data_IF_897420699038
#
_entry.id   IF_897420699038
#
_cell.length_a   1.000
_cell.length_b   1.000
_cell.length_c   1.000
_cell.angle_alpha   90.00
_cell.angle_beta   90.00
_cell.angle_gamma   90.00
#
_symmetry.space_group_name_H-M   'P 1'
#
loop_
_entity.id
_entity.type
_entity.pdbx_description
1 polymer ?
#
# COMPACT_ATOMS: atom_id res chain seq x y z
N UNK A 1 -57.60 19.37 5.16
CA UNK A 1 -58.01 20.47 5.34
C UNK A 1 -57.47 21.59 4.79
N UNK A 2 -55.59 21.53 4.65
CA UNK A 2 -54.66 22.86 4.59
C UNK A 2 -55.03 22.85 2.99
N UNK A 3 -55.05 21.64 2.41
CA UNK A 3 -55.13 21.76 0.71
C UNK A 3 -56.64 22.31 -0.12
N UNK A 4 -57.74 22.52 1.10
CA UNK A 4 -58.73 23.37 0.49
C UNK A 4 -58.36 24.58 0.88
N UNK A 5 -57.55 25.05 1.40
CA UNK A 5 -57.52 26.78 1.79
C UNK A 5 -56.46 27.38 1.10
N UNK A 6 -56.11 26.54 0.19
CA UNK A 6 -54.53 27.01 -0.96
C UNK A 6 -53.55 27.37 -0.78
N UNK A 7 -53.23 26.80 1.22
CA UNK A 7 -51.60 27.52 1.64
C UNK A 7 -50.72 26.17 1.80
N UNK A 8 -49.75 26.57 1.14
CA UNK A 8 -48.80 25.90 0.79
C UNK A 8 -47.88 25.53 1.94
N UNK A 9 -47.53 24.01 2.32
CA UNK A 9 -46.89 23.58 3.40
C UNK A 9 -45.62 22.77 2.47
N UNK A 10 -44.59 23.30 3.27
CA UNK A 10 -43.39 22.62 2.96
C UNK A 10 -42.74 21.21 3.81
N UNK A 11 -43.94 20.93 4.74
CA UNK A 11 -43.24 20.25 5.88
C UNK A 11 -44.56 19.90 6.33
N UNK A 12 -44.41 17.94 6.84
CA UNK A 12 -45.70 17.82 7.72
C UNK A 12 -45.57 18.54 8.97
N UNK A 13 -44.98 18.95 9.49
CA UNK A 13 -44.32 20.00 10.67
C UNK A 13 -44.99 21.01 10.70
N UNK A 14 -44.87 21.82 9.65
CA UNK A 14 -45.31 23.04 9.03
C UNK A 14 -47.27 22.81 9.14
N UNK A 15 -47.55 21.76 8.46
CA UNK A 15 -49.04 21.42 8.39
C UNK A 15 -49.79 21.46 9.48
N UNK A 16 -49.04 20.53 10.88
CA UNK A 16 -49.42 20.42 11.89
C UNK A 16 -49.51 21.84 12.94
N UNK A 17 -48.44 22.63 12.74
CA UNK A 17 -48.57 24.18 13.26
C UNK A 17 -49.31 24.83 12.83
N UNK A 18 -50.04 24.92 11.37
CA UNK A 18 -51.00 25.75 10.50
C UNK A 18 -52.37 25.70 10.84
N UNK A 19 -52.36 24.43 11.50
CA UNK A 19 -53.91 23.86 12.04
C UNK A 19 -54.16 23.75 13.39
N UNK A 20 -52.77 24.94 14.20
CA UNK A 20 -53.28 25.11 15.83
C UNK A 20 -52.48 23.69 16.14
N UNK A 21 -51.96 22.88 16.00
CA UNK A 21 -51.02 22.05 16.67
C UNK A 21 -49.65 22.17 16.84
N UNK A 22 -49.39 21.82 18.52
CA UNK A 22 -48.09 21.46 18.76
C UNK A 22 -47.11 20.63 18.13
N UNK A 23 -46.20 21.32 17.82
CA UNK A 23 -44.95 20.19 17.37
C UNK A 23 -43.50 20.28 18.26
N UNK A 24 -42.94 19.22 18.73
CA UNK A 24 -42.07 19.54 19.33
C UNK A 24 -40.77 18.26 18.77
N UNK A 25 -39.39 19.74 18.86
CA UNK A 25 -38.19 19.19 18.43
C UNK A 25 -37.76 18.41 19.46
N UNK A 26 -37.18 17.07 18.94
CA UNK A 26 -36.30 16.66 19.56
C UNK A 26 -35.12 16.42 18.68
N UNK A 27 -33.66 15.85 19.42
CA UNK A 27 -32.97 15.65 18.71
C UNK A 27 -32.68 14.23 18.22
N UNK A 28 -32.32 14.51 17.11
CA UNK A 28 -32.47 13.73 16.02
C UNK A 28 -31.05 12.97 15.32
N UNK A 29 -30.97 11.99 14.73
CA UNK A 29 -29.54 11.38 14.38
C UNK A 29 -29.17 12.28 12.93
N UNK A 30 -27.71 12.94 13.03
CA UNK A 30 -27.52 13.47 11.45
C UNK A 30 -27.53 12.70 10.16
N UNK A 31 -27.36 11.49 10.38
CA UNK A 31 -26.70 10.32 9.61
C UNK A 31 -28.70 9.80 9.06
N UNK A 32 -29.69 10.35 9.65
CA UNK A 32 -31.14 10.09 9.34
C UNK A 32 -31.80 11.29 8.49
N UNK A 33 -30.88 11.12 7.37
CA UNK A 33 -31.23 12.24 5.95
C UNK A 33 -32.65 11.73 5.14
N UNK A 34 -33.47 12.61 4.97
CA UNK A 34 -34.87 11.82 3.71
C UNK A 34 -34.04 12.33 2.06
N UNK A 35 -34.25 11.09 1.58
CA UNK A 35 -33.90 10.83 0.40
C UNK A 35 -34.71 11.38 -0.54
N UNK A 36 -34.73 13.01 -1.17
CA UNK A 36 -35.15 13.91 -2.28
C UNK A 36 -34.66 14.48 -3.22
N UNK A 37 -33.38 14.38 -3.41
CA UNK A 37 -32.27 14.72 -4.29
C UNK A 37 -31.42 13.70 -4.79
N UNK A 38 -30.80 13.70 -6.14
CA UNK A 38 -29.80 12.94 -6.58
C UNK A 38 -28.59 13.28 -5.64
N UNK A 39 -28.46 14.31 -5.20
CA UNK A 39 -27.54 14.47 -4.10
C UNK A 39 -27.54 13.85 -3.37
N UNK A 40 -28.76 13.89 -2.56
CA UNK A 40 -29.03 12.95 -1.10
C UNK A 40 -28.48 11.42 -1.12
N UNK A 41 -28.92 10.86 -2.36
CA UNK A 41 -28.17 9.46 -3.00
C UNK A 41 -26.84 9.67 -2.76
N UNK A 42 -26.12 10.34 -3.67
CA UNK A 42 -24.76 10.34 -2.82
C UNK A 42 -24.32 10.53 -1.60
N UNK A 43 -24.58 11.57 -0.55
CA UNK A 43 -24.76 11.53 0.38
C UNK A 43 -25.09 10.27 1.75
N UNK A 44 -26.35 9.71 1.12
CA UNK A 44 -26.84 8.33 1.65
C UNK A 44 -26.14 6.96 1.57
N UNK A 45 -24.99 6.89 0.31
CA UNK A 45 -24.44 6.02 -0.20
C UNK A 45 -23.33 6.48 0.58
N UNK A 46 -22.75 7.45 1.33
CA UNK A 46 -21.49 7.85 1.61
C UNK A 46 -21.77 7.51 3.23
N UNK A 47 -22.58 7.59 3.75
CA UNK A 47 -23.03 7.38 5.08
C UNK A 47 -23.13 5.73 5.12
N UNK A 48 -23.50 5.39 3.83
CA UNK A 48 -23.73 3.36 4.34
C UNK A 48 -22.49 2.89 4.04
N UNK A 49 -21.28 3.70 2.91
CA UNK A 49 -19.90 3.26 2.67
C UNK A 49 -18.94 3.28 3.99
N UNK A 50 -19.16 4.42 4.45
CA UNK A 50 -18.72 5.41 5.60
C UNK A 50 -19.11 4.41 7.72
N UNK A 51 -19.83 3.77 6.95
CA UNK A 51 -20.44 2.83 8.08
C UNK A 51 -19.98 1.36 8.37
N UNK A 52 -19.90 0.95 6.98
CA UNK A 52 -18.68 -0.58 6.84
C UNK A 52 -16.76 0.42 7.05
N UNK A 53 -16.68 -0.17 8.21
CA UNK A 53 -15.61 -0.09 8.89
C UNK A 53 -13.96 -0.11 7.84
N UNK A 54 -13.39 1.34 7.21
CA UNK A 54 -12.37 1.41 6.88
C UNK A 54 -11.30 1.05 7.42
N UNK A 55 -11.33 0.67 9.03
CA UNK A 55 -10.37 -0.21 9.61
C UNK A 55 -9.96 -1.79 9.30
N UNK A 56 -10.96 -2.26 8.30
CA UNK A 56 -11.19 -3.75 8.20
C UNK A 56 -10.44 -3.81 6.84
N UNK A 57 -10.35 -2.51 6.03
CA UNK A 57 -10.11 -3.01 4.77
C UNK A 57 -8.33 -2.56 4.44
N UNK A 58 -7.62 -1.97 5.87
CA UNK A 58 -6.06 -2.02 5.22
C UNK A 58 -5.31 -3.06 6.22
N UNK A 59 -4.69 -3.38 5.49
CA UNK A 59 -3.60 -4.30 6.50
C UNK A 59 -2.30 -3.56 6.13
N UNK A 60 -1.09 -4.13 6.86
CA UNK A 60 -0.11 -3.98 7.00
C UNK A 60 1.13 -5.39 6.85
N UNK A 61 2.15 -4.85 6.58
CA UNK A 61 2.95 -6.34 6.01
C UNK A 61 4.56 -5.41 6.26
N UNK A 62 5.19 -6.20 6.99
CA UNK A 62 6.59 -6.18 6.94
C UNK A 62 7.57 -7.31 6.40
N UNK A 63 8.31 -6.67 5.98
CA UNK A 63 9.60 -7.96 5.02
C UNK A 63 10.99 -7.35 5.47
N UNK A 64 11.77 -8.38 5.41
CA UNK A 64 13.30 -8.24 5.59
C UNK A 64 14.09 -9.06 5.08
N UNK A 65 15.32 -8.36 4.46
CA UNK A 65 15.90 -9.50 3.62
C UNK A 65 17.46 -8.99 3.70
N UNK A 66 18.26 -10.30 3.23
CA UNK A 66 19.85 -9.87 3.47
C UNK A 66 20.43 -10.72 2.35
N UNK A 67 21.67 -9.90 1.74
CA UNK A 67 22.07 -10.70 0.88
C UNK A 67 23.55 -10.51 0.72
N UNK A 68 24.64 -10.86 0.31
CA UNK A 68 26.18 -10.72 0.78
C UNK A 68 26.33 -10.39 -0.29
N UNK A 69 27.45 -9.25 -0.24
CA UNK A 69 28.23 -8.62 -1.40
C UNK A 69 29.42 -9.77 -1.65
N UNK A 70 29.45 -9.79 -3.35
CA UNK A 70 30.39 -10.68 -3.50
C UNK A 70 30.82 -9.83 -5.05
N UNK A 71 32.00 -10.18 -5.31
CA UNK A 71 32.72 -9.97 -6.84
C UNK A 71 31.96 -10.35 -8.05
N UNK A 72 32.34 -9.91 -9.51
CA UNK A 72 31.39 -10.43 -10.58
C UNK A 72 30.08 -10.22 -10.21
N UNK A 73 29.55 -9.33 -9.67
CA UNK A 73 27.65 -9.27 -9.70
C UNK A 73 27.39 -7.73 -10.02
N UNK A 74 26.48 -7.54 -10.96
CA UNK A 74 25.74 -6.41 -10.37
C UNK A 74 25.04 -6.12 -9.33
N UNK A 75 25.36 -4.73 -8.74
CA UNK A 75 24.51 -4.25 -7.69
C UNK A 75 23.11 -3.83 -8.28
N UNK A 76 21.92 -4.43 -8.16
CA UNK A 76 20.81 -4.19 -8.17
C UNK A 76 20.30 -3.58 -7.04
N UNK A 77 19.42 -2.93 -7.11
CA UNK A 77 18.36 -2.58 -5.71
C UNK A 77 17.30 -1.41 -6.82
N UNK A 78 16.25 -2.01 -5.78
CA UNK A 78 14.53 -1.70 -6.51
C UNK A 78 14.53 -1.69 -8.37
N UNK A 79 15.36 -2.81 -8.86
CA UNK A 79 15.21 -2.88 -10.52
C UNK A 79 16.70 -1.71 -10.91
N UNK A 80 17.11 -0.69 -10.31
CA UNK A 80 18.32 0.24 -10.28
C UNK A 80 19.84 -0.43 -10.35
N UNK A 81 20.57 -0.27 -11.39
CA UNK A 81 21.57 -0.86 -11.54
C UNK A 81 22.91 0.67 -10.63
N UNK A 82 23.66 0.20 -9.61
CA UNK A 82 23.92 1.02 -9.30
C UNK A 82 25.31 0.21 -9.19
N UNK A 83 26.12 1.43 -10.02
CA UNK A 83 27.48 1.31 -10.41
C UNK A 83 28.78 1.25 -8.92
N UNK A 84 29.04 0.19 -8.60
CA UNK A 84 29.98 -0.36 -7.60
C UNK A 84 30.87 -1.71 -8.16
N UNK A 85 31.59 -2.44 -7.19
CA UNK A 85 32.68 -3.30 -7.36
C UNK A 85 32.17 -4.18 -7.08
N UNK A 86 31.21 -4.60 -5.98
CA UNK A 86 30.59 -5.96 -5.72
C UNK A 86 29.13 -5.96 -5.98
N UNK A 87 28.74 -6.87 -6.09
CA UNK A 87 27.19 -7.01 -6.23
C UNK A 87 26.24 -8.23 -5.18
N UNK A 88 24.98 -8.45 -5.78
CA UNK A 88 24.91 -9.32 -4.08
C UNK A 88 24.43 -10.71 -4.50
N UNK A 89 24.51 -11.78 -3.62
CA UNK A 89 24.59 -13.08 -4.09
C UNK A 89 23.38 -13.09 -3.77
N UNK A 90 22.89 -14.40 -4.80
CA UNK A 90 21.26 -14.73 -4.54
C UNK A 90 21.25 -15.62 -5.82
N UNK A 91 19.94 -16.59 -5.85
CA UNK A 91 19.38 -17.17 -6.79
C UNK A 91 19.20 -16.25 -8.23
N UNK A 92 18.23 -15.25 -8.05
CA UNK A 92 17.65 -14.21 -9.03
C UNK A 92 19.01 -13.32 -9.33
N UNK A 93 18.47 -11.82 -9.55
CA UNK A 93 19.42 -11.25 -9.47
C UNK A 93 19.97 -10.27 -8.00
N UNK A 94 19.39 -10.79 -7.17
CA UNK A 94 19.49 -10.79 -5.91
C UNK A 94 18.90 -9.38 -5.31
N UNK A 95 17.97 -8.58 -5.83
CA UNK A 95 17.74 -7.05 -5.10
C UNK A 95 17.10 -7.53 -4.15
N UNK A 96 17.87 -7.14 -2.93
CA UNK A 96 17.86 -7.41 -1.62
C UNK A 96 16.46 -6.27 -1.27
N UNK A 97 15.99 -5.32 -1.71
CA UNK A 97 15.18 -4.11 -1.72
C UNK A 97 13.72 -4.98 -2.48
N UNK A 98 13.74 -5.34 -3.39
CA UNK A 98 12.48 -5.71 -3.70
C UNK A 98 11.95 -7.26 -3.35
N UNK A 99 12.80 -8.03 -2.79
CA UNK A 99 12.28 -9.19 -1.63
C UNK A 99 12.33 -8.84 -0.49
N UNK A 100 12.44 -8.05 0.34
CA UNK A 100 12.12 -7.33 1.28
C UNK A 100 10.33 -7.21 1.35
N UNK A 101 10.59 -6.28 0.07
CA UNK A 101 9.20 -5.62 -0.11
C UNK A 101 7.58 -6.65 -0.63
N UNK A 102 8.50 -7.62 -1.57
CA UNK A 102 7.50 -8.48 -1.63
C UNK A 102 6.91 -9.56 -0.78
N UNK A 103 8.01 -9.76 0.07
CA UNK A 103 7.74 -10.43 1.67
C UNK A 103 6.82 -9.59 2.51
N UNK A 104 6.79 -8.26 2.41
CA UNK A 104 6.04 -7.38 3.19
C UNK A 104 4.53 -7.21 2.48
N UNK A 105 4.33 -7.48 1.52
CA UNK A 105 3.21 -7.66 0.46
C UNK A 105 2.15 -8.97 0.73
N UNK A 106 3.36 -9.87 0.78
CA UNK A 106 2.71 -11.20 0.74
C UNK A 106 2.10 -11.49 2.19
N UNK A 107 2.86 -10.70 3.39
CA UNK A 107 2.66 -11.07 4.47
C UNK A 107 1.54 -10.47 5.08
N UNK A 108 1.12 -9.24 4.14
CA UNK A 108 0.22 -8.29 4.50
C UNK A 108 -1.35 -9.13 3.99
N UNK A 109 -1.09 -9.56 3.01
CA UNK A 109 -2.15 -10.67 2.38
C UNK A 109 -2.32 -12.09 2.50
N UNK A 110 -1.31 -12.27 4.16
CA UNK A 110 -1.90 -13.57 4.46
C UNK A 110 -0.89 -14.61 3.75
N UNK A 111 -0.23 -14.01 2.46
CA UNK A 111 0.06 -15.23 1.87
C UNK A 111 1.49 -16.16 1.80
N UNK A 112 1.58 -15.62 3.07
CA UNK A 112 3.62 -16.39 3.26
C UNK A 112 4.36 -15.34 2.43
N UNK A 113 5.69 -16.03 2.08
CA UNK A 113 7.14 -15.20 1.79
C UNK A 113 7.25 -15.66 0.06
N UNK A 114 8.14 -15.06 -0.50
CA UNK A 114 8.71 -15.19 -1.69
C UNK A 114 9.31 -16.72 -1.73
N UNK A 115 9.63 -16.96 -0.55
CA UNK A 115 10.20 -18.08 -0.90
C UNK A 115 9.67 -19.46 -0.87
N UNK A 116 8.13 -19.56 -0.87
CA UNK A 116 6.88 -20.45 -0.77
C UNK A 116 6.87 -20.50 -2.49
N UNK A 117 6.43 -19.04 -2.89
CA UNK A 117 6.40 -18.76 -4.20
C UNK A 117 7.05 -18.86 -5.27
N UNK A 118 8.88 -18.49 -5.24
CA UNK A 118 9.68 -18.87 -5.56
C UNK A 118 10.96 -19.33 -5.22
N UNK A 119 10.64 -20.67 -4.91
CA UNK A 119 11.64 -21.51 -4.50
C UNK A 119 13.00 -21.69 -5.03
N UNK A 120 14.34 -21.70 -4.32
CA UNK A 120 15.79 -21.16 -4.67
C UNK A 120 16.01 -22.52 -5.21
N UNK A 121 15.08 -24.02 -5.09
CA UNK A 121 15.54 -25.22 -6.02
C UNK A 121 14.70 -25.51 -7.26
N UNK A 122 14.24 -24.53 -7.31
CA UNK A 122 13.50 -24.44 -8.99
C UNK A 122 14.18 -23.07 -9.70
N UNK A 123 14.92 -24.30 -10.58
CA UNK A 123 16.11 -23.51 -11.85
C UNK A 123 15.36 -22.91 -12.83
N UNK A 124 13.89 -22.20 -12.82
CA UNK A 124 13.44 -21.57 -13.94
C UNK A 124 13.52 -20.20 -13.00
N UNK A 125 13.36 -19.93 -11.41
CA UNK A 125 14.01 -18.64 -11.16
C UNK A 125 15.50 -18.41 -11.09
N UNK A 126 16.04 -19.37 -11.51
CA UNK A 126 18.06 -19.16 -11.49
C UNK A 126 17.90 -17.35 -12.46
N UNK A 127 18.67 -17.01 -12.34
CA UNK A 127 19.32 -15.51 -12.39
C UNK A 127 17.92 -14.46 -13.20
N UNK A 128 16.48 -14.98 -12.11
CA UNK A 128 15.37 -13.70 -12.58
C UNK A 128 15.64 -12.54 -12.52
N UNK A 129 15.04 -11.81 -13.13
CA UNK A 129 14.91 -10.40 -12.46
C UNK A 129 13.50 -10.18 -11.55
N UNK A 130 14.09 -9.45 -10.56
CA UNK A 130 13.09 -9.93 -9.20
C UNK A 130 12.04 -8.31 -9.71
N UNK A 131 12.16 -7.81 -10.74
CA UNK A 131 10.77 -6.86 -11.45
C UNK A 131 9.53 -7.64 -11.33
N UNK A 132 10.01 -8.75 -12.46
CA UNK A 132 9.08 -9.76 -13.01
C UNK A 132 8.92 -10.42 -11.80
N UNK A 133 9.33 -11.26 -10.76
CA UNK A 133 8.75 -11.61 -9.68
C UNK A 133 7.58 -10.85 -8.70
N UNK A 134 8.34 -9.89 -8.62
CA UNK A 134 7.28 -8.60 -7.88
C UNK A 134 5.97 -8.40 -9.19
N UNK A 135 5.87 -8.43 -9.92
CA UNK A 135 5.01 -8.49 -11.03
C UNK A 135 3.96 -9.76 -10.50
N UNK A 136 4.42 -10.71 -10.34
CA UNK A 136 3.87 -12.08 -9.96
C UNK A 136 3.11 -11.98 -8.85
N UNK A 137 3.57 -11.39 -7.62
CA UNK A 137 3.33 -11.17 -6.57
C UNK A 137 2.02 -10.32 -6.38
N UNK A 138 2.11 -8.99 -7.47
CA UNK A 138 1.21 -7.93 -7.42
C UNK A 138 -0.38 -8.58 -8.14
N UNK A 139 0.00 -9.99 -8.87
CA UNK A 139 -1.04 -10.28 -9.53
C UNK A 139 -1.83 -10.90 -8.49
N UNK A 140 -0.45 -11.76 -7.36
CA UNK A 140 -1.02 -12.58 -6.48
C UNK A 140 -2.35 -12.16 -5.69
N UNK A 141 -1.28 -10.63 -4.91
CA UNK A 141 -2.29 -10.08 -4.40
C UNK A 141 -3.51 -9.45 -4.67
N UNK A 142 -3.68 -8.99 -6.12
CA UNK A 142 -5.03 -9.08 -6.89
C UNK A 142 -6.11 -10.50 -7.06
N UNK A 143 -5.85 -11.23 -7.26
CA UNK A 143 -6.07 -12.83 -7.42
C UNK A 143 -6.86 -12.82 -5.69
N UNK A 144 -6.25 -12.44 -4.92
CA UNK A 144 -6.95 -12.65 -3.20
C UNK A 144 -7.42 -11.39 -3.41
N UNK A 145 -7.71 -10.28 -3.99
CA UNK A 145 -8.94 -9.10 -3.48
C UNK A 145 -7.79 -7.86 -2.97
N UNK A 146 -6.62 -7.80 -3.14
CA UNK A 146 -5.82 -6.97 -2.54
C UNK A 146 -5.10 -6.11 -3.57
N UNK A 147 -4.61 -4.58 -3.13
CA UNK A 147 -3.73 -3.57 -3.95
C UNK A 147 -2.72 -3.08 -2.56
N UNK A 148 -1.58 -2.88 -3.22
CA UNK A 148 -0.89 -2.07 -2.65
C UNK A 148 -1.69 -0.61 -2.42
N UNK A 149 -1.51 -0.07 -1.00
CA UNK A 149 -1.87 1.27 -1.06
C UNK A 149 -0.71 2.35 -0.72
N UNK A 150 0.32 1.79 0.05
CA UNK A 150 1.66 2.90 0.31
C UNK A 150 2.59 1.58 0.47
N UNK A 151 4.43 1.97 0.05
CA UNK A 151 5.32 1.05 0.70
C UNK A 151 6.25 2.77 1.31
N UNK A 152 6.77 1.72 2.02
CA UNK A 152 7.84 2.38 2.61
C UNK A 152 9.69 0.99 2.84
N UNK A 153 10.07 1.49 1.89
CA UNK A 153 12.12 0.80 1.62
C UNK A 153 12.76 1.21 2.33
N UNK A 154 13.47 0.32 3.38
CA UNK A 154 14.87 0.90 3.89
C UNK A 154 15.97 0.27 3.62
N UNK A 155 16.80 1.38 2.67
CA UNK A 155 17.97 -0.11 2.29
C UNK A 155 19.19 0.02 3.37
N UNK A 156 19.76 -0.87 4.16
CA UNK A 156 20.55 -0.70 5.03
C UNK A 156 21.96 -1.10 4.66
N UNK A 157 23.08 0.01 4.04
CA UNK A 157 24.49 -0.43 3.77
C UNK A 157 25.19 0.46 3.88
N UNK A 158 26.46 0.29 4.09
CA UNK A 158 27.44 1.10 4.47
C UNK A 158 27.74 1.62 3.21
N UNK A 159 28.14 1.14 2.20
CA UNK A 159 28.59 1.22 0.64
C UNK A 159 27.82 0.53 -0.74
N UNK A 160 27.41 1.22 -1.60
CA UNK A 160 27.81 2.01 -1.36
C UNK A 160 27.23 3.41 -1.29
N UNK A 161 27.49 4.74 -1.22
CA UNK A 161 26.28 6.34 -0.82
C UNK A 161 24.73 6.07 -2.46
N UNK A 162 23.77 5.52 -1.57
CA UNK A 162 22.12 5.45 -2.17
C UNK A 162 22.01 6.98 -2.92
N UNK A 163 21.78 7.74 -2.36
CA UNK A 163 21.30 9.19 -2.71
C UNK A 163 20.63 9.14 -3.47
N UNK A 164 21.58 9.52 -4.57
CA UNK A 164 21.70 9.58 -6.03
C UNK A 164 20.78 8.83 -6.72
N UNK A 165 20.54 7.94 -6.06
CA UNK A 165 19.38 6.34 -7.10
C UNK A 165 17.81 6.52 -6.80
N UNK A 166 17.92 7.40 -5.37
CA UNK A 166 16.55 7.19 -4.97
C UNK A 166 15.24 7.60 -5.65
N UNK A 167 15.60 8.66 -6.33
CA UNK A 167 14.40 9.08 -7.28
C UNK A 167 13.95 8.16 -8.46
N UNK A 168 15.10 7.10 -8.74
CA UNK A 168 15.19 6.35 -9.80
C UNK A 168 14.48 5.03 -9.30
N UNK A 169 14.65 4.58 -7.77
CA UNK A 169 14.39 3.63 -7.28
C UNK A 169 12.38 3.65 -6.67
N UNK A 170 12.16 5.01 -6.93
CA UNK A 170 10.52 5.34 -6.29
C UNK A 170 10.08 5.24 -7.78
N UNK A 171 10.73 6.00 -8.19
CA UNK A 171 9.83 6.10 -9.79
C UNK A 171 9.46 4.52 -10.63
N UNK A 172 10.48 3.49 -10.38
CA UNK A 172 10.42 2.23 -10.88
C UNK A 172 9.00 1.37 -9.99
N UNK A 173 9.08 1.70 -8.65
CA UNK A 173 8.49 1.35 -7.66
C UNK A 173 7.26 1.69 -7.86
N UNK A 174 7.08 3.12 -8.29
CA UNK A 174 5.41 3.83 -8.33
C UNK A 174 4.93 3.05 -9.32
N UNK A 175 6.13 3.22 -10.89
CA UNK A 175 5.56 2.50 -11.92
C UNK A 175 4.89 1.09 -12.05
N UNK A 176 5.29 -0.11 -11.03
CA UNK A 176 5.23 -0.95 -11.58
C UNK A 176 3.78 -1.36 -10.43
N UNK A 177 3.83 -0.62 -8.97
CA UNK A 177 2.69 -1.19 -8.20
C UNK A 177 1.16 -0.10 -8.52
N UNK A 178 1.49 0.49 -9.74
CA UNK A 178 0.56 1.51 -10.15
C UNK A 178 -0.11 2.80 -9.06
N UNK A 179 1.07 3.36 -8.05
CA UNK A 179 0.96 4.24 -7.13
C UNK A 179 1.36 5.72 -7.76
N UNK A 180 1.07 6.44 -7.30
CA UNK A 180 1.59 7.77 -6.98
C UNK A 180 3.03 8.24 -6.24
N UNK A 181 3.88 9.16 -6.65
CA UNK A 181 5.51 8.88 -6.23
C UNK A 181 5.18 9.29 -4.52
N UNK A 182 4.25 10.15 -4.31
CA UNK A 182 4.08 10.09 -2.89
C UNK A 182 3.82 8.85 -1.53
N UNK A 183 3.27 8.06 -2.37
CA UNK A 183 2.75 6.70 -1.91
C UNK A 183 4.16 6.08 -1.61
N UNK A 184 5.52 6.17 -2.28
CA UNK A 184 6.34 5.66 -2.15
C UNK A 184 7.69 5.88 -1.26
N UNK A 185 7.96 5.56 -0.42
CA UNK A 185 9.51 6.43 -0.26
C UNK A 185 10.66 4.98 -0.26
N UNK A 186 11.39 5.32 -0.54
CA UNK A 186 12.81 4.51 -0.49
C UNK A 186 13.96 5.78 0.43
N UNK A 187 14.52 4.96 1.04
CA UNK A 187 15.35 5.48 2.56
C UNK A 187 17.11 4.44 1.97
N UNK A 188 17.68 4.77 2.47
CA UNK A 188 19.16 4.36 2.46
C UNK A 188 19.39 4.85 4.18
N UNK A 189 20.15 4.11 5.19
CA UNK A 189 20.89 4.61 6.11
C UNK A 189 22.41 3.27 6.17
N UNK A 190 23.16 3.64 6.99
CA UNK A 190 24.31 2.94 7.55
C UNK A 190 24.27 2.32 8.59
N UNK A 191 24.96 1.66 9.07
CA UNK A 191 24.75 1.11 10.62
C UNK A 191 26.10 1.39 11.66
N UNK A 192 26.52 2.88 10.86
CA UNK A 192 27.82 3.03 11.59
C UNK A 192 28.68 2.15 12.10
N UNK A 193 29.21 1.37 10.93
CA UNK A 193 30.41 0.36 10.91
C UNK A 193 30.30 -0.54 12.48
N UNK A 194 29.18 -1.06 12.60
CA UNK A 194 28.74 -2.08 13.37
C UNK A 194 27.61 -3.25 12.67
N UNK A 195 28.25 -4.63 13.18
CA UNK A 195 27.67 -5.99 12.49
C UNK A 195 28.11 -5.92 10.67
N UNK A 196 27.22 -6.87 10.50
CA UNK A 196 27.76 -7.23 8.87
C UNK A 196 27.40 -5.65 7.40
N UNK A 197 26.28 -5.65 7.92
CA UNK A 197 26.20 -3.76 7.55
C UNK A 197 27.25 -3.28 7.10
N UNK A 198 27.79 -2.71 8.69
CA UNK A 198 28.97 -2.02 8.83
C UNK A 198 29.95 -2.29 8.28
N UNK A 199 30.46 -3.90 8.55
CA UNK A 199 31.59 -4.19 7.75
C UNK A 199 31.21 -4.35 6.45
N UNK A 200 30.46 -3.87 5.66
CA UNK A 200 30.60 -4.26 4.23
C UNK A 200 30.04 -5.79 3.96
N UNK A 201 30.04 -6.47 4.55
CA UNK A 201 29.99 -8.08 4.03
C UNK A 201 28.46 -8.23 3.53
N UNK A 202 27.82 -7.25 3.59
CA UNK A 202 26.36 -7.77 2.52
C UNK A 202 25.53 -6.09 2.85
N UNK A 203 24.44 -6.29 2.09
CA UNK A 203 22.91 -5.26 2.51
C UNK A 203 22.09 -5.72 2.87
N UNK A 204 21.44 -5.23 3.63
CA UNK A 204 19.81 -5.48 4.15
C UNK A 204 18.72 -4.49 3.84
N UNK A 205 17.61 -5.31 3.36
CA UNK A 205 16.56 -4.30 3.36
C UNK A 205 15.96 -4.44 4.23
N UNK A 206 14.62 -3.77 4.81
CA UNK A 206 13.31 -3.53 5.23
C UNK A 206 12.23 -2.94 4.26
N UNK A 207 11.01 -3.25 4.43
CA UNK A 207 9.96 -3.31 4.14
C UNK A 207 8.67 -3.48 4.92
N UNK A 208 8.00 -2.00 4.69
CA UNK A 208 6.44 -2.22 5.06
C UNK A 208 5.96 -1.55 4.07
N UNK A 209 4.52 -2.12 4.03
CA UNK A 209 3.90 -1.63 3.12
C UNK A 209 2.24 -1.77 3.66
N UNK A 210 1.12 -0.93 3.38
CA UNK A 210 -0.17 -0.89 3.46
C UNK A 210 -0.87 -1.35 2.16
N UNK A 211 -1.74 -2.38 2.04
CA UNK A 211 -2.41 -2.86 1.07
C UNK A 211 -3.46 -2.64 1.74
N UNK A 212 -4.80 -2.53 0.67
CA UNK A 212 -6.26 -1.61 0.86
C UNK A 212 -7.07 -3.43 0.16
N UNK A 213 -8.36 -3.45 0.39
CA UNK A 213 -9.13 -3.99 -0.77
C UNK A 213 -9.25 -3.42 -1.80
N UNK A 214 -9.55 -4.15 -3.07
CA UNK A 214 -9.63 -3.85 -4.33
C UNK A 214 -11.55 -3.61 -4.33
#
# INVERSE_FOLDING_TARGET
QLQKAGNMVTDDAGAVEQIGGKVAVVMGNYKNIKITTPDDLILGEAFIKGAANMADNIHVGSGFDVHRLVPDRKLILCGVTIPYTLGLLGHSDADVALHALMDAMLGAAGLGDIGKLFPDTDPAFKDADSMVLLKEVIGKLQEAGWQVNNADVTIIAQKPKLASYREAMEKNLSNILHLTEDAINVKATTTEQLGFTGRGEGIASQAVVTIKKI
#
